data_IF_712950697684
#
_entry.id   IF_712950697684
#
_cell.length_a   1.000
_cell.length_b   1.000
_cell.length_c   1.000
_cell.angle_alpha   90.00
_cell.angle_beta   90.00
_cell.angle_gamma   90.00
#
_symmetry.space_group_name_H-M   'P 1'
#
loop_
_entity.id
_entity.type
_entity.pdbx_description
1 polymer ?
#
# COMPACT_ATOMS: atom_id res chain seq x y z
N UNK A 1 -20.06 2.35 -18.36
CA UNK A 1 -19.76 3.89 -18.04
C UNK A 1 -18.83 4.52 -19.03
N UNK A 2 -19.38 5.31 -19.59
CA UNK A 2 -18.31 5.86 -21.13
C UNK A 2 -16.93 6.07 -20.91
N UNK A 3 -15.75 5.98 -21.48
CA UNK A 3 -14.66 6.00 -21.94
C UNK A 3 -14.41 7.43 -22.11
N UNK A 4 -15.08 8.22 -22.62
CA UNK A 4 -14.94 9.45 -23.17
C UNK A 4 -14.93 10.42 -21.81
N UNK A 5 -15.21 10.10 -20.84
CA UNK A 5 -14.43 10.93 -19.49
C UNK A 5 -13.24 10.81 -19.45
N UNK A 6 -12.59 10.39 -19.92
CA UNK A 6 -11.01 9.80 -19.48
C UNK A 6 -10.78 11.05 -20.34
N UNK A 7 -10.62 11.58 -21.24
CA UNK A 7 -10.19 11.56 -22.55
C UNK A 7 -9.55 13.57 -22.59
N UNK A 8 -10.61 14.37 -21.72
CA UNK A 8 -10.52 15.71 -21.71
C UNK A 8 -9.30 16.13 -20.95
N UNK A 9 -8.48 15.53 -19.48
CA UNK A 9 -7.78 16.04 -19.39
C UNK A 9 -6.31 15.38 -19.44
N UNK A 10 -6.41 14.53 -19.87
CA UNK A 10 -5.12 13.62 -21.03
C UNK A 10 -4.86 13.84 -22.05
N UNK A 11 -5.06 15.23 -22.22
CA UNK A 11 -4.99 15.98 -24.08
C UNK A 11 -3.93 16.28 -23.98
N UNK A 12 -2.72 16.37 -23.01
CA UNK A 12 -1.09 16.94 -22.69
C UNK A 12 -0.12 15.79 -22.28
N UNK A 13 0.39 15.21 -22.55
CA UNK A 13 1.35 14.28 -21.86
C UNK A 13 2.43 15.05 -20.89
N UNK A 14 2.65 14.65 -19.90
CA UNK A 14 4.02 15.44 -18.76
C UNK A 14 4.95 15.65 -19.54
N UNK A 15 5.54 15.22 -20.14
CA UNK A 15 6.72 15.61 -20.77
C UNK A 15 6.56 17.23 -21.79
N UNK A 16 5.65 17.19 -22.53
CA UNK A 16 5.09 17.94 -23.21
C UNK A 16 4.71 19.06 -22.80
N UNK A 17 4.08 18.98 -21.49
CA UNK A 17 3.77 20.08 -20.51
C UNK A 17 5.03 20.88 -20.32
N UNK A 18 6.32 19.85 -19.71
CA UNK A 18 6.94 20.19 -19.12
C UNK A 18 8.18 20.57 -20.53
N UNK A 19 8.03 20.59 -21.46
CA UNK A 19 8.68 21.05 -22.88
C UNK A 19 8.31 22.76 -23.06
N UNK A 20 6.92 22.42 -22.88
CA UNK A 20 6.08 23.83 -23.12
C UNK A 20 6.64 25.14 -22.30
N UNK A 21 6.73 24.33 -20.52
CA UNK A 21 7.14 25.22 -19.52
C UNK A 21 8.87 25.88 -19.91
N UNK A 22 9.41 25.07 -20.04
CA UNK A 22 10.67 25.16 -20.36
C UNK A 22 10.93 26.12 -21.21
N UNK A 23 10.46 25.96 -22.66
CA UNK A 23 10.24 27.22 -23.60
C UNK A 23 9.49 28.29 -23.30
N UNK A 24 8.95 28.26 -22.42
CA UNK A 24 7.95 29.32 -22.00
C UNK A 24 8.96 30.14 -21.05
N UNK A 25 9.81 29.58 -20.42
CA UNK A 25 11.22 30.58 -19.87
C UNK A 25 12.02 31.49 -20.80
N UNK A 26 11.95 30.65 -21.76
CA UNK A 26 13.49 31.34 -22.86
C UNK A 26 12.88 31.89 -23.73
N UNK A 27 11.04 32.02 -24.42
CA UNK A 27 10.62 32.56 -25.48
C UNK A 27 10.16 34.20 -24.89
N UNK A 28 10.43 35.33 -25.39
CA UNK A 28 10.12 36.19 -25.51
C UNK A 28 8.33 36.77 -25.47
N UNK A 29 8.12 35.94 -26.52
CA UNK A 29 7.00 36.04 -26.78
C UNK A 29 6.06 34.57 -27.18
N UNK A 30 5.02 34.73 -25.28
CA UNK A 30 4.12 33.73 -25.57
C UNK A 30 3.48 33.04 -26.56
N UNK A 31 2.43 34.28 -26.82
CA UNK A 31 1.53 33.95 -28.57
C UNK A 31 1.53 32.95 -29.41
N UNK A 32 3.65 34.04 -30.02
CA UNK A 32 3.82 32.74 -30.93
C UNK A 32 3.90 31.17 -30.50
N UNK A 33 4.55 31.40 -29.44
CA UNK A 33 4.93 30.23 -28.63
C UNK A 33 3.70 28.88 -28.54
N UNK A 34 2.43 29.68 -27.85
CA UNK A 34 1.06 28.83 -28.01
C UNK A 34 0.18 28.23 -29.83
N UNK A 35 0.57 29.33 -30.42
CA UNK A 35 0.37 28.75 -31.69
C UNK A 35 1.58 27.70 -32.49
N UNK A 36 2.30 27.88 -32.41
CA UNK A 36 3.34 26.50 -32.84
C UNK A 36 3.37 25.73 -32.06
N UNK A 37 2.63 25.63 -30.56
CA UNK A 37 2.47 24.06 -29.88
C UNK A 37 0.61 23.82 -29.80
N UNK A 38 -0.06 24.22 -30.23
CA UNK A 38 -1.18 24.45 -30.80
C UNK A 38 -1.72 24.42 -29.49
N UNK A 39 -1.55 25.00 -28.38
CA UNK A 39 -2.26 25.21 -27.40
C UNK A 39 -2.52 26.73 -27.24
N UNK A 40 -3.63 27.04 -26.75
CA UNK A 40 -4.20 28.48 -26.05
C UNK A 40 -3.10 29.06 -24.56
N UNK A 41 -3.23 29.88 -25.09
CA UNK A 41 -2.39 30.78 -24.24
C UNK A 41 -2.29 30.81 -22.63
N UNK A 42 -3.87 30.99 -21.88
CA UNK A 42 -4.46 30.80 -21.04
C UNK A 42 -3.98 29.00 -20.53
N UNK A 43 -3.98 28.05 -21.09
CA UNK A 43 -3.31 26.78 -20.42
C UNK A 43 -2.12 26.62 -20.19
N UNK A 44 -0.91 27.64 -21.06
CA UNK A 44 0.19 27.57 -20.84
C UNK A 44 0.33 28.20 -19.52
N UNK A 45 -0.26 29.39 -18.81
CA UNK A 45 -0.08 30.09 -17.85
C UNK A 45 -1.01 29.05 -16.47
N UNK A 46 -1.69 28.76 -16.79
CA UNK A 46 -2.05 27.61 -15.93
C UNK A 46 -1.69 26.51 -15.63
N UNK A 47 -0.89 26.32 -16.54
CA UNK A 47 0.42 25.17 -16.10
C UNK A 47 1.49 25.72 -15.34
N UNK A 48 2.12 26.76 -15.89
CA UNK A 48 2.90 27.98 -15.25
C UNK A 48 2.61 27.96 -13.42
N UNK A 49 1.37 28.51 -13.34
CA UNK A 49 1.10 28.17 -12.24
C UNK A 49 0.47 26.94 -11.57
N UNK A 50 0.13 25.92 -12.14
CA UNK A 50 0.30 24.99 -11.22
C UNK A 50 1.78 24.50 -11.19
N UNK A 51 2.99 24.65 -11.88
CA UNK A 51 4.24 24.10 -11.34
C UNK A 51 4.48 24.98 -10.45
N UNK A 52 4.33 26.71 -10.21
CA UNK A 52 4.73 27.49 -9.58
C UNK A 52 4.18 27.24 -7.94
N UNK A 53 2.90 26.85 -7.62
CA UNK A 53 2.56 26.35 -6.35
C UNK A 53 2.80 24.92 -6.60
N UNK A 54 3.34 23.89 -6.91
CA UNK A 54 3.83 22.36 -6.62
C UNK A 54 5.42 22.95 -5.80
N UNK A 55 5.75 23.86 -6.54
CA UNK A 55 7.12 24.39 -6.39
C UNK A 55 7.77 25.22 -5.00
N UNK A 56 6.41 25.71 -5.01
CA UNK A 56 6.68 26.62 -3.20
C UNK A 56 4.79 26.24 -2.45
N UNK A 57 5.18 25.38 -1.99
CA UNK A 57 4.18 24.73 -1.25
C UNK A 57 3.60 25.65 -0.13
N UNK A 58 4.40 26.59 0.47
CA UNK A 58 4.62 27.65 1.69
C UNK A 58 3.79 28.57 1.31
N UNK A 59 2.71 29.10 0.58
CA UNK A 59 2.01 30.56 0.28
C UNK A 59 0.96 30.34 1.23
N UNK A 60 0.34 30.97 2.39
CA UNK A 60 -1.00 30.77 3.50
C UNK A 60 -2.08 31.62 2.31
N UNK A 61 -2.93 30.91 1.67
CA UNK A 61 -3.84 31.80 0.78
C UNK A 61 -4.18 30.24 -0.30
N UNK A 62 -2.93 30.07 -0.83
CA UNK A 62 -3.35 28.92 -2.30
C UNK A 62 -4.12 27.86 -2.03
N UNK A 63 -5.56 27.49 -2.14
CA UNK A 63 -6.08 27.10 -2.54
C UNK A 63 -5.80 25.68 -3.12
N UNK A 64 -5.11 24.66 -2.44
CA UNK A 64 -4.86 23.47 -2.87
C UNK A 64 -5.50 22.61 -3.72
N UNK A 65 -5.15 22.33 -4.71
CA UNK A 65 -6.38 21.61 -5.85
C UNK A 65 -6.80 20.52 -5.26
N UNK A 66 -8.35 20.29 -5.47
CA UNK A 66 -8.90 19.66 -4.38
C UNK A 66 -8.74 18.09 -4.86
N UNK A 67 -7.80 17.93 -6.03
CA UNK A 67 -7.41 16.87 -6.40
C UNK A 67 -5.56 16.42 -5.98
N UNK A 68 -5.09 17.51 -5.34
CA UNK A 68 -3.50 17.13 -4.88
C UNK A 68 -4.03 17.01 -3.76
N UNK A 69 -5.22 17.22 -2.70
CA UNK A 69 -5.25 16.84 -1.56
C UNK A 69 -5.95 15.29 -1.41
N UNK A 70 -6.68 15.14 -2.15
CA UNK A 70 -7.22 13.73 -2.26
C UNK A 70 -6.37 12.96 -2.66
N UNK A 71 -5.47 13.05 -3.44
CA UNK A 71 -3.87 12.25 -3.42
C UNK A 71 -3.12 12.00 -2.35
N UNK A 72 -3.07 13.03 -1.57
CA UNK A 72 -2.23 13.66 -0.25
C UNK A 72 -3.23 12.14 1.03
N UNK A 73 -4.80 12.26 0.47
CA UNK A 73 -5.09 11.60 1.59
C UNK A 73 -5.22 10.36 1.35
N UNK A 74 -5.10 9.52 -0.25
CA UNK A 74 -5.44 8.17 -0.53
C UNK A 74 -3.98 7.81 -0.34
N UNK A 75 -2.75 8.38 -0.40
CA UNK A 75 -1.71 8.32 -0.28
C UNK A 75 -1.10 7.59 1.53
N UNK A 76 -2.04 8.53 2.07
CA UNK A 76 -1.61 8.18 3.61
C UNK A 76 -2.33 6.97 3.85
N UNK A 77 -3.66 7.06 3.51
CA UNK A 77 -4.57 5.68 3.62
C UNK A 77 -3.87 4.03 3.12
N UNK A 78 -2.98 4.60 1.86
CA UNK A 78 -2.62 3.46 1.58
C UNK A 78 -1.12 2.60 1.98
N UNK A 79 -0.66 3.83 2.58
CA UNK A 79 0.25 3.56 3.78
C UNK A 79 0.13 2.84 5.00
N UNK A 80 -1.36 3.37 5.39
CA UNK A 80 -1.49 2.65 6.75
C UNK A 80 -1.74 1.31 6.15
N UNK A 81 -2.62 1.13 5.34
CA UNK A 81 -3.22 -0.20 5.04
C UNK A 81 -1.85 -1.21 4.59
N UNK A 82 -1.03 -0.69 3.74
CA UNK A 82 0.43 -1.72 3.78
C UNK A 82 0.95 -2.07 5.10
N UNK A 83 0.67 -1.14 5.83
CA UNK A 83 1.30 -1.10 7.51
C UNK A 83 0.73 -2.40 8.12
N UNK A 84 -0.81 -2.69 7.97
CA UNK A 84 -1.57 -2.78 8.93
C UNK A 84 -1.31 -4.70 8.52
N UNK A 85 -1.18 -4.63 6.58
CA UNK A 85 -1.00 -5.95 5.64
C UNK A 85 0.17 -6.80 6.57
N UNK A 86 1.21 -5.60 6.64
CA UNK A 86 2.90 -6.24 7.16
C UNK A 86 2.40 -6.89 8.29
N UNK A 87 1.51 -6.15 9.47
CA UNK A 87 1.83 -6.23 10.52
C UNK A 87 1.11 -7.90 10.98
N UNK A 88 -0.40 -7.65 9.93
CA UNK A 88 -0.56 -8.91 10.02
C UNK A 88 -0.45 -10.41 9.59
N UNK A 89 0.37 -9.76 8.10
CA UNK A 89 1.42 -11.27 7.76
C UNK A 89 2.43 -12.29 8.82
N UNK A 90 3.17 -10.92 9.33
CA UNK A 90 3.94 -11.67 10.73
C UNK A 90 3.02 -11.63 11.79
N UNK A 91 2.07 -11.54 12.36
CA UNK A 91 1.18 -12.31 13.07
C UNK A 91 0.99 -13.94 12.46
N UNK A 92 0.52 -13.64 11.24
CA UNK A 92 -0.19 -15.35 10.65
C UNK A 92 1.35 -15.95 10.55
N UNK A 93 2.54 -15.39 10.13
CA UNK A 93 3.57 -16.33 10.31
C UNK A 93 4.03 -17.12 11.12
N UNK A 94 4.04 -15.91 12.70
CA UNK A 94 4.37 -16.46 13.64
C UNK A 94 3.28 -17.76 14.43
N UNK A 95 2.23 -17.50 14.09
CA UNK A 95 1.18 -18.85 14.62
C UNK A 95 1.62 -19.91 14.07
N UNK A 96 1.40 -19.62 12.27
CA UNK A 96 1.67 -20.86 11.51
C UNK A 96 2.91 -21.55 12.32
N UNK A 97 4.31 -21.06 12.43
CA UNK A 97 5.27 -21.50 13.00
C UNK A 97 5.27 -22.13 14.41
N UNK A 98 3.83 -21.52 15.04
CA UNK A 98 3.84 -21.67 16.66
C UNK A 98 3.05 -23.11 16.99
N UNK A 99 1.91 -23.28 15.64
CA UNK A 99 1.60 -24.23 15.77
C UNK A 99 1.81 -25.70 15.29
N UNK A 100 3.22 -25.72 13.89
CA UNK A 100 3.31 -26.51 13.77
C UNK A 100 5.01 -27.41 15.19
N UNK A 101 5.35 -25.84 16.07
CA UNK A 101 5.80 -26.48 17.21
C UNK A 101 4.94 -27.55 18.05
N UNK A 102 3.81 -27.08 17.97
CA UNK A 102 2.97 -27.95 18.98
C UNK A 102 2.37 -29.18 18.02
N UNK A 103 2.35 -29.03 17.16
CA UNK A 103 2.41 -30.34 16.45
C UNK A 103 3.23 -31.39 16.33
N UNK A 104 4.64 -30.98 16.19
CA UNK A 104 5.99 -31.86 16.51
C UNK A 104 6.56 -32.36 18.18
N UNK A 105 5.21 -31.63 18.75
CA UNK A 105 6.06 -31.87 20.19
C UNK A 105 5.02 -32.90 20.43
N UNK A 106 3.55 -32.95 20.01
CA UNK A 106 2.00 -33.91 20.33
C UNK A 106 2.93 -35.12 19.50
N UNK A 107 3.37 -35.07 18.24
CA UNK A 107 4.05 -36.22 17.55
C UNK A 107 5.06 -36.72 18.55
N UNK A 108 5.68 -36.11 18.88
CA UNK A 108 7.24 -36.56 19.88
C UNK A 108 6.48 -37.40 20.95
N UNK A 109 5.51 -36.93 21.39
CA UNK A 109 4.91 -37.62 22.57
C UNK A 109 4.35 -38.82 22.88
N UNK A 110 3.15 -39.58 20.89
CA UNK A 110 3.02 -40.38 20.84
C UNK A 110 4.14 -41.48 20.36
N UNK A 111 4.83 -41.00 19.92
CA UNK A 111 5.98 -41.80 19.35
C UNK A 111 6.72 -42.62 20.55
N UNK A 112 6.87 -41.40 21.76
CA UNK A 112 7.60 -41.94 23.27
C UNK A 112 6.54 -42.67 24.09
N UNK A 113 5.81 -42.93 23.88
CA UNK A 113 4.87 -43.70 24.63
C UNK A 113 4.73 -45.42 24.75
N UNK A 114 5.24 -45.91 23.85
CA UNK A 114 5.76 -47.91 23.98
C UNK A 114 6.82 -47.54 24.98
N UNK A 115 6.70 -48.10 26.22
CA UNK A 115 7.24 -48.92 26.94
C UNK A 115 7.25 -48.81 28.53
N UNK A 116 5.69 -49.32 29.30
CA UNK A 116 5.78 -49.54 30.54
C UNK A 116 4.68 -50.72 30.28
N UNK A 117 5.13 -52.31 30.23
CA UNK A 117 4.24 -53.59 30.23
C UNK A 117 4.45 -53.59 31.86
N UNK A 118 3.01 -53.00 32.50
CA UNK A 118 2.25 -53.94 33.52
C UNK A 118 1.85 -55.14 33.10
N UNK A 119 2.79 -56.36 33.49
CA UNK A 119 2.23 -57.42 33.15
C UNK A 119 1.89 -57.91 34.17
N UNK A 120 0.33 -58.40 34.11
CA UNK A 120 -1.10 -58.58 34.96
C UNK A 120 -0.92 -59.73 36.58
N UNK A 121 -0.79 -59.17 37.34
CA UNK A 121 -0.93 -60.14 38.71
C UNK A 121 -1.96 -60.13 38.93
N UNK A 122 -2.51 -61.95 38.40
CA UNK A 122 -3.20 -62.44 39.45
C UNK A 122 -2.75 -63.15 40.24
N UNK A 123 -2.89 -62.88 41.69
CA UNK A 123 -3.17 -63.76 42.33
C UNK A 123 -3.89 -63.72 43.93
N UNK A 124 -4.69 -64.50 44.20
CA UNK A 124 -5.64 -63.64 45.13
C UNK A 124 -5.38 -63.94 46.32
N UNK A 125 -5.78 -63.47 47.62
CA UNK A 125 -6.00 -64.38 48.66
C UNK A 125 -7.28 -63.22 49.59
N UNK A 126 -8.93 -64.19 49.52
CA UNK A 126 -9.62 -64.12 50.14
C UNK A 126 -9.05 -64.25 51.34
N UNK A 127 -9.28 -63.57 52.65
CA UNK A 127 -9.95 -64.13 54.33
C UNK A 127 -10.34 -62.91 55.05
N UNK A 128 -11.50 -63.16 55.28
CA UNK A 128 -12.49 -62.47 56.07
C UNK A 128 -12.16 -63.40 57.61
N UNK A 129 -11.88 -62.68 59.01
CA UNK A 129 -11.71 -63.11 60.02
C UNK A 129 -12.07 -62.42 60.97
N UNK A 130 -13.47 -62.64 61.86
CA UNK A 130 -13.72 -61.14 62.62
C UNK A 130 -13.87 -60.43 63.10
#
# INVERSE_FOLDING_TARGET
>A
MSEESRRKWDRYSVEFRQQALERMKTCDNVKALAKELGVARQQLYWWKQRAERRANPREPGATEDPRDRRIRELTKKVGELEGVIGQKTLELDFFAGALRRVEESRQKKGISGETASTLKSESGCNRKAD
#
